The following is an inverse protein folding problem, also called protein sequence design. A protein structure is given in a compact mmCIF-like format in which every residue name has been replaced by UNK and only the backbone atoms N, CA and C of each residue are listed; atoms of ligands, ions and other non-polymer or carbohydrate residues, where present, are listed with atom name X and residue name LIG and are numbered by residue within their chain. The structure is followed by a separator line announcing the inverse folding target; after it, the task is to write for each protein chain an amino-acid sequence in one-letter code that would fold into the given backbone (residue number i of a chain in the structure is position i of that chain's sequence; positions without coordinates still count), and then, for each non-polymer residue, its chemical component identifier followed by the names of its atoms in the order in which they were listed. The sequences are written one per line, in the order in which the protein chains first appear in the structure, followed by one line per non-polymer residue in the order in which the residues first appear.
data_IF_840924199482
#
_entry.id   IF_840924199482
#
_cell.length_a   1.000
_cell.length_b   1.000
_cell.length_c   1.000
_cell.angle_alpha   90.00
_cell.angle_beta   90.00
_cell.angle_gamma   90.00
#
_symmetry.space_group_name_H-M   'P 1'
#
loop_
_entity.id
_entity.type
_entity.pdbx_description
1 polymer ?
#
# COMPACT_ATOMS: atom_id res chain seq x y z
N UNK A 1 9.68 -7.11 32.52
CA UNK A 1 8.69 -8.24 31.72
C UNK A 1 9.19 -7.84 30.33
N UNK A 2 10.06 -8.57 29.93
CA UNK A 2 9.96 -8.67 28.43
C UNK A 2 9.36 -9.26 27.61
N UNK A 3 8.82 -7.80 26.85
CA UNK A 3 7.05 -8.75 25.46
C UNK A 3 8.14 -9.89 25.01
N UNK A 4 7.30 -10.94 25.58
CA UNK A 4 8.11 -11.95 24.05
C UNK A 4 6.84 -11.76 22.65
N UNK A 5 7.91 -11.89 22.03
CA UNK A 5 7.33 -11.49 20.58
C UNK A 5 6.23 -12.51 19.74
N UNK A 6 4.91 -11.91 20.24
CA UNK A 6 3.90 -11.99 18.78
C UNK A 6 4.03 -10.80 17.70
N UNK A 7 4.43 -12.03 16.64
CA UNK A 7 5.21 -11.29 15.27
C UNK A 7 3.34 -10.96 14.66
N UNK A 8 2.39 -10.22 15.20
CA UNK A 8 1.26 -9.90 14.43
C UNK A 8 1.40 -9.44 13.32
N UNK A 9 0.96 -10.37 12.19
CA UNK A 9 1.51 -10.01 11.09
C UNK A 9 -0.21 -9.04 10.40
N UNK A 10 -0.15 -7.83 10.30
CA UNK A 10 -1.24 -7.48 9.75
C UNK A 10 -0.84 -7.26 7.63
N UNK A 11 -2.09 -7.19 7.24
CA UNK A 11 -2.16 -7.11 6.10
C UNK A 11 -3.20 -5.31 5.63
N UNK A 12 -3.02 -4.62 4.97
CA UNK A 12 -3.55 -3.23 4.65
C UNK A 12 -3.93 -3.62 2.95
N UNK A 13 -5.06 -3.14 2.53
CA UNK A 13 -6.05 -3.52 1.39
C UNK A 13 -7.15 -2.60 0.88
N UNK A 14 -7.39 -2.46 -0.29
CA UNK A 14 -8.52 -1.43 -0.84
C UNK A 14 -9.69 -2.40 -0.85
N UNK A 15 -10.37 -2.27 -0.36
CA UNK A 15 -12.39 -2.83 -0.32
C UNK A 15 -13.05 -1.69 -0.78
N UNK A 16 -14.10 -1.86 -2.07
CA UNK A 16 -15.02 -1.04 -2.36
C UNK A 16 -16.27 -1.46 -1.39
N UNK A 17 -16.89 -0.88 -0.87
CA UNK A 17 -18.37 -0.88 -0.54
C UNK A 17 -18.94 -0.36 -1.69
N UNK A 18 -20.03 -1.62 -1.62
CA UNK A 18 -21.03 -1.05 -2.68
C UNK A 18 -22.06 -0.22 -2.03
N UNK A 19 -22.98 0.86 -2.34
CA UNK A 19 -24.07 1.30 -2.18
C UNK A 19 -24.65 2.01 -2.89
N UNK A 20 -26.08 2.22 -3.33
CA UNK A 20 -27.33 2.71 -3.94
C UNK A 20 -26.98 4.45 -3.83
N UNK A 21 -26.39 4.99 -2.73
CA UNK A 21 -26.60 6.74 -2.54
C UNK A 21 -25.41 7.41 -3.33
N UNK A 22 -25.96 8.29 -4.11
CA UNK A 22 -25.39 8.77 -5.02
C UNK A 22 -24.36 9.96 -4.40
N UNK A 23 -23.44 9.50 -4.11
CA UNK A 23 -22.18 10.67 -3.84
C UNK A 23 -20.83 11.13 -4.94
N UNK A 24 -20.19 11.88 -4.83
CA UNK A 24 -19.28 12.36 -5.72
C UNK A 24 -17.93 11.64 -5.52
N UNK A 25 -17.95 11.16 -3.93
CA UNK A 25 -16.49 9.95 -3.61
C UNK A 25 -16.44 8.74 -4.28
N UNK A 26 -17.33 8.05 -4.92
CA UNK A 26 -17.61 7.04 -5.10
C UNK A 26 -16.63 6.53 -6.05
N UNK A 27 -15.77 5.65 -5.96
CA UNK A 27 -14.86 5.74 -6.59
C UNK A 27 -15.00 4.16 -8.15
N UNK A 28 -14.70 4.26 -9.22
CA UNK A 28 -14.89 3.39 -10.10
C UNK A 28 -13.80 2.19 -9.99
N UNK A 29 -13.86 1.07 -9.32
CA UNK A 29 -12.78 -0.42 -9.65
C UNK A 29 -12.93 -1.48 -10.33
N UNK A 30 -12.35 -1.39 -11.94
CA UNK A 30 -12.66 -2.16 -12.62
C UNK A 30 -12.33 -3.69 -12.44
N UNK A 31 -11.54 -3.92 -11.79
CA UNK A 31 -11.04 -5.21 -11.51
C UNK A 31 -11.56 -6.25 -9.86
N UNK A 32 -13.14 -5.00 -8.99
CA UNK A 32 -13.35 -5.69 -8.26
C UNK A 32 -14.50 -6.30 -8.52
N UNK A 33 -15.02 -6.78 -7.73
CA UNK A 33 -16.61 -7.46 -8.01
C UNK A 33 -17.79 -6.49 -8.45
N UNK A 34 -17.48 -5.69 -7.48
CA UNK A 34 -18.19 -4.25 -7.17
C UNK A 34 -17.59 -3.64 -7.92
N UNK A 35 -17.70 -2.86 -8.76
CA UNK A 35 -17.12 -1.92 -9.93
C UNK A 35 -17.04 -0.72 -9.33
N UNK A 36 -18.41 -0.60 -8.37
CA UNK A 36 -18.52 1.19 -8.14
C UNK A 36 -18.75 1.19 -6.75
N UNK A 37 -18.45 1.67 -5.82
CA UNK A 37 -18.31 1.86 -4.77
C UNK A 37 -17.44 2.97 -3.46
N UNK A 38 -17.69 3.29 -2.14
CA UNK A 38 -16.81 4.00 -1.57
C UNK A 38 -15.61 3.04 -1.25
N UNK A 39 -14.74 3.39 -1.67
CA UNK A 39 -13.23 2.86 -1.50
C UNK A 39 -12.82 3.28 -0.14
N UNK A 40 -12.45 2.15 0.63
CA UNK A 40 -12.03 1.81 2.54
C UNK A 40 -10.77 1.30 2.01
N UNK A 41 -9.68 1.87 2.67
CA UNK A 41 -8.22 1.64 3.33
C UNK A 41 -8.73 1.00 4.35
N UNK A 42 -8.33 -0.77 4.51
CA UNK A 42 -8.60 -1.28 5.21
C UNK A 42 -7.34 -2.25 6.18
N UNK A 43 -6.98 -1.32 7.35
CA UNK A 43 -5.94 -2.79 8.73
C UNK A 43 -6.64 -4.01 8.98
N UNK A 44 -6.41 -5.20 8.51
CA UNK A 44 -6.70 -6.36 9.15
C UNK A 44 -5.44 -7.52 9.21
N UNK A 45 -5.68 -7.93 10.49
CA UNK A 45 -5.08 -8.73 11.45
C UNK A 45 -5.16 -10.49 10.72
N UNK A 46 -4.62 -11.27 11.12
CA UNK A 46 -4.67 -12.50 10.46
C UNK A 46 -5.59 -13.61 11.07
N UNK A 47 -6.41 -12.74 11.87
CA UNK A 47 -7.28 -13.48 12.88
C UNK A 47 -8.81 -12.77 12.07
N UNK A 48 -8.98 -12.00 10.68
CA UNK A 48 -10.03 -11.91 9.92
C UNK A 48 -10.46 -10.72 10.31
N UNK A 49 -10.21 -9.88 10.98
CA UNK A 49 -11.07 -8.93 11.64
C UNK A 49 -10.33 -7.62 11.03
N UNK A 50 -11.10 -6.70 10.91
CA UNK A 50 -10.67 -4.96 10.51
C UNK A 50 -10.78 -4.46 11.18
N UNK A 51 -9.32 -3.96 12.00
CA UNK A 51 -8.81 -3.16 12.87
C UNK A 51 -9.34 -1.77 12.88
N UNK A 52 -9.05 -1.73 11.58
CA UNK A 52 -9.05 0.08 11.22
C UNK A 52 -9.48 0.56 10.05
N UNK A 53 -10.22 1.10 9.86
CA UNK A 53 -10.45 1.80 8.26
C UNK A 53 -10.37 3.29 7.64
N UNK A 54 -10.26 3.12 6.35
CA UNK A 54 -10.13 5.73 5.84
C UNK A 54 -11.09 4.81 5.32
N UNK A 55 -11.67 6.00 4.80
CA UNK A 55 -12.43 6.60 3.76
C UNK A 55 -11.88 7.26 2.43
N UNK A 56 -11.13 6.70 1.08
CA UNK A 56 -10.69 7.18 0.40
C UNK A 56 -11.74 8.58 0.22
N UNK A 57 -11.14 9.88 -0.57
CA UNK A 57 -11.61 10.98 -0.53
C UNK A 57 -11.01 11.76 -1.78
N UNK A 58 -9.77 11.38 -2.06
CA UNK A 58 -8.93 11.55 -3.37
C UNK A 58 -8.05 12.96 -3.41
N UNK A 59 -7.84 13.17 -1.41
CA UNK A 59 -6.84 14.43 -1.12
C UNK A 59 -5.81 13.78 -0.56
N UNK A 60 -5.64 12.49 -0.61
CA UNK A 60 -4.33 12.05 0.19
C UNK A 60 -3.25 11.89 -0.84
N UNK A 61 -2.77 12.05 -2.00
CA UNK A 61 -1.77 12.75 -2.30
C UNK A 61 -1.41 14.00 -2.45
N UNK A 62 -2.29 15.11 -2.18
CA UNK A 62 -2.08 16.60 -1.60
C UNK A 62 -1.13 16.81 -0.90
N UNK A 63 -0.05 17.48 -1.54
CA UNK A 63 1.39 17.84 -1.17
C UNK A 63 1.02 18.74 0.70
N UNK A 64 0.01 19.74 0.26
CA UNK A 64 -0.32 20.20 1.60
C UNK A 64 -0.41 19.12 3.32
N UNK A 65 -0.45 17.89 3.09
CA UNK A 65 -1.04 17.18 4.36
C UNK A 65 0.23 16.60 4.33
N UNK A 66 1.12 16.03 3.05
CA UNK A 66 2.40 14.71 3.32
C UNK A 66 3.52 16.31 3.38
N UNK A 67 4.31 15.70 4.33
CA UNK A 67 5.71 16.24 5.02
C UNK A 67 6.60 16.17 4.20
N UNK A 68 7.43 17.37 3.83
CA UNK A 68 8.15 18.07 2.76
C UNK A 68 9.14 17.24 2.08
N UNK A 69 9.44 15.92 3.29
CA UNK A 69 10.54 14.97 3.27
C UNK A 69 10.11 13.45 2.66
N UNK A 70 9.11 13.45 2.33
CA UNK A 70 8.72 12.16 2.36
C UNK A 70 8.09 11.91 0.49
N UNK A 71 8.92 10.93 0.12
CA UNK A 71 8.33 10.62 -1.38
C UNK A 71 7.21 10.53 -1.60
N UNK A 72 6.40 10.66 -2.76
CA UNK A 72 5.08 10.31 -2.95
C UNK A 72 5.53 9.12 -3.51
N UNK A 73 4.80 8.15 -2.67
CA UNK A 73 4.70 6.92 -3.16
C UNK A 73 3.12 6.03 -4.00
N UNK A 74 2.08 7.27 -4.01
CA UNK A 74 0.93 7.18 -4.70
C UNK A 74 -0.08 6.56 -3.09
N UNK A 75 -1.12 6.65 -3.50
CA UNK A 75 -2.13 7.31 -2.65
C UNK A 75 -2.49 5.76 -1.46
N UNK A 76 -1.80 4.86 -1.99
CA UNK A 76 -1.90 3.10 -1.40
C UNK A 76 -0.84 3.40 -0.32
N UNK A 77 0.48 3.25 -0.62
CA UNK A 77 1.65 3.30 -0.33
C UNK A 77 1.70 4.62 0.88
N UNK A 78 1.27 5.70 0.56
CA UNK A 78 1.32 7.00 1.19
C UNK A 78 0.36 6.70 2.52
N UNK A 79 -0.79 5.94 2.08
CA UNK A 79 -1.48 6.04 3.85
C UNK A 79 -0.80 4.81 3.95
N UNK A 80 -0.37 3.61 3.48
CA UNK A 80 -0.04 2.29 3.60
C UNK A 80 1.48 2.12 4.70
N UNK A 81 2.14 2.94 3.55
CA UNK A 81 3.97 2.77 3.94
C UNK A 81 4.66 3.55 4.77
N UNK A 82 6.00 2.74 5.37
CA UNK A 82 6.82 3.39 5.30
C UNK A 82 7.18 4.46 6.84
N UNK A 83 6.51 5.69 6.53
CA UNK A 83 7.17 6.68 7.64
C UNK A 83 6.54 6.78 8.91
N UNK A 84 5.08 6.17 8.96
CA UNK A 84 4.24 6.29 10.40
C UNK A 84 4.75 4.54 11.14
N UNK A 85 4.36 3.25 10.35
CA UNK A 85 4.32 2.39 10.59
C UNK A 85 6.01 1.85 10.90
N UNK A 86 7.33 2.45 10.64
CA UNK A 86 8.54 2.23 10.95
C UNK A 86 9.06 3.17 12.30
N UNK A 87 8.11 4.25 12.44
CA UNK A 87 8.23 4.92 14.15
C UNK A 87 7.47 3.98 15.12
N UNK A 88 6.62 3.00 14.47
CA UNK A 88 6.42 2.01 15.71
C UNK A 88 7.05 0.81 15.38
N UNK A 89 8.00 0.48 14.90
CA UNK A 89 8.68 -0.31 14.99
C UNK A 89 8.26 -1.76 13.99
N UNK A 90 7.32 -1.15 13.07
CA UNK A 90 6.46 -2.11 12.53
C UNK A 90 7.44 -2.47 11.05
N UNK A 91 7.86 -2.96 10.40
CA UNK A 91 8.81 -3.42 9.23
C UNK A 91 7.52 -3.78 8.18
N UNK A 92 7.30 -3.44 7.20
CA UNK A 92 5.83 -3.28 5.73
C UNK A 92 6.58 -4.40 4.40
N UNK A 93 6.65 -5.52 4.84
CA UNK A 93 6.54 -6.01 3.39
C UNK A 93 5.70 -6.02 2.49
N UNK A 94 6.22 -5.39 1.09
CA UNK A 94 5.11 -5.15 0.22
C UNK A 94 5.66 -5.16 -1.40
N UNK A 95 4.69 -5.23 -2.10
CA UNK A 95 4.94 -4.90 -3.22
C UNK A 95 5.20 -3.55 -3.76
N UNK A 96 6.69 -2.91 -4.40
CA UNK A 96 6.38 -1.44 -5.22
C UNK A 96 6.90 -1.29 -6.60
N UNK A 97 5.88 -0.66 -7.23
CA UNK A 97 6.31 -0.57 -8.77
C UNK A 97 7.34 0.22 -8.95
N UNK A 98 8.52 -0.57 -9.94
CA UNK A 98 9.56 0.01 -9.76
C UNK A 98 9.19 1.58 -10.49
N UNK A 99 8.64 2.47 -11.09
CA UNK A 99 7.89 3.66 -11.46
C UNK A 99 8.06 4.26 -9.81
N UNK A 100 7.59 4.14 -9.25
CA UNK A 100 7.71 4.48 -7.85
C UNK A 100 9.14 4.74 -7.17
N UNK A 101 9.76 3.84 -7.22
CA UNK A 101 11.08 3.94 -6.77
C UNK A 101 11.94 5.27 -7.38
N UNK A 102 12.12 6.41 -6.41
CA UNK A 102 13.34 7.27 -7.03
C UNK A 102 14.72 6.81 -7.29
N UNK A 103 15.10 6.99 -8.53
CA UNK A 103 16.75 6.01 -8.71
C UNK A 103 16.79 4.67 -8.60
N UNK A 104 15.58 4.04 -9.21
CA UNK A 104 15.71 2.59 -8.91
C UNK A 104 16.70 2.13 -9.80
N UNK A 105 17.17 0.79 -8.86
CA UNK A 105 18.96 -0.13 -8.66
C UNK A 105 18.51 -1.17 -9.79
N UNK A 106 17.14 -1.47 -9.51
CA UNK A 106 16.59 -2.68 -9.75
C UNK A 106 17.29 -3.14 -11.32
N UNK A 107 16.94 -3.93 -12.10
CA UNK A 107 17.06 -4.35 -13.67
C UNK A 107 15.58 -4.40 -13.87
N UNK A 108 15.77 -3.95 -15.72
CA UNK A 108 14.40 -2.91 -15.71
C UNK A 108 13.19 -4.01 -16.08
N UNK A 109 11.80 -4.17 -16.94
CA UNK A 109 11.29 -5.53 -17.35
C UNK A 109 11.99 -5.76 -18.21
N UNK A 110 12.26 -5.22 -19.30
CA UNK A 110 12.77 -5.53 -20.69
C UNK A 110 14.21 -6.25 -20.19
N UNK A 111 15.14 -6.22 -19.42
CA UNK A 111 16.50 -6.64 -19.18
C UNK A 111 16.20 -8.01 -18.27
N UNK A 112 15.04 -8.04 -17.27
CA UNK A 112 14.03 -9.25 -17.13
C UNK A 112 13.70 -10.42 -17.93
N UNK A 113 13.24 -9.87 -18.83
CA UNK A 113 12.33 -10.12 -19.93
C UNK A 113 13.63 -11.11 -20.20
N UNK A 114 14.56 -10.97 -20.46
CA UNK A 114 16.21 -11.79 -21.28
C UNK A 114 16.28 -12.53 -20.71
N UNK A 115 16.18 -12.72 -19.12
CA UNK A 115 16.57 -13.60 -18.10
C UNK A 115 15.55 -14.96 -18.02
N UNK A 116 16.22 -15.74 -17.55
CA UNK A 116 15.72 -17.15 -17.45
C UNK A 116 14.12 -17.55 -16.64
N UNK A 117 13.17 -17.80 -16.79
CA UNK A 117 11.84 -17.78 -16.08
C UNK A 117 12.78 -18.62 -14.69
N UNK A 118 12.11 -17.83 -13.58
CA UNK A 118 12.97 -18.23 -12.03
C UNK A 118 14.21 -17.27 -11.67
N UNK A 119 14.80 -16.56 -12.38
CA UNK A 119 15.89 -15.61 -12.13
C UNK A 119 15.45 -14.37 -11.11
N UNK A 120 16.01 -14.07 -9.79
CA UNK A 120 15.63 -13.16 -8.94
C UNK A 120 16.80 -12.37 -8.88
N UNK A 121 17.00 -11.14 -8.57
CA UNK A 121 17.82 -10.04 -8.25
C UNK A 121 16.90 -9.57 -6.85
N UNK A 122 17.85 -9.33 -6.27
CA UNK A 122 18.11 -8.57 -5.05
C UNK A 122 18.66 -7.85 -4.71
N UNK A 123 18.66 -6.21 -3.97
CA UNK A 123 19.23 -5.33 -4.21
C UNK A 123 19.23 -4.78 -2.67
N UNK A 124 20.30 -4.48 -1.49
CA UNK A 124 20.19 -3.89 -0.01
C UNK A 124 20.44 -2.88 -0.41
N UNK A 125 19.63 -1.80 0.21
CA UNK A 125 20.21 -0.14 0.41
C UNK A 125 20.89 -0.03 1.68
N UNK A 126 22.29 0.14 1.22
CA UNK A 126 23.28 0.66 2.65
C UNK A 126 22.79 2.17 3.19
#
# INVERSE_FOLDING_TARGET
MTFRGIVTWFNIDEQPHATKYRHYIKQYLPAKPYKRGYKLYMLCGTDGFSYKFEIYIGDENNPKYRKPEEPDLGSSANIVLAVHLVKYGILCPGTMRRSRIPHCKLPSDKEMAKEKRGTSEEFVAN
#
